data_IF_149888247185
#
_entry.id   IF_149888247185
#
_cell.length_a   1.000
_cell.length_b   1.000
_cell.length_c   1.000
_cell.angle_alpha   90.00
_cell.angle_beta   90.00
_cell.angle_gamma   90.00
#
_symmetry.space_group_name_H-M   'P 1'
#
loop_
_entity.id
_entity.type
_entity.pdbx_description
1 polymer ?
#
# COMPACT_ATOMS: atom_id res chain seq x y z
N UNK A 1 -11.72 -14.08 -17.43
CA UNK A 1 -12.40 -13.88 -16.13
C UNK A 1 -12.40 -12.21 -15.43
N UNK A 2 -11.76 -11.48 -15.01
CA UNK A 2 -11.73 -10.59 -14.76
C UNK A 2 -11.81 -8.93 -15.44
N UNK A 3 -12.76 -9.13 -16.77
CA UNK A 3 -12.28 -7.94 -17.90
C UNK A 3 -13.93 -7.34 -17.54
N UNK A 4 -14.30 -7.25 -16.50
CA UNK A 4 -15.76 -6.31 -15.98
C UNK A 4 -15.92 -5.65 -15.37
N UNK A 5 -14.79 -5.99 -14.18
CA UNK A 5 -14.95 -4.91 -13.00
C UNK A 5 -14.13 -4.04 -12.57
N UNK A 6 -13.06 -3.48 -13.76
CA UNK A 6 -12.50 -2.40 -14.07
C UNK A 6 -13.03 -0.80 -14.04
N UNK A 7 -14.16 -1.25 -13.90
CA UNK A 7 -14.94 0.49 -13.75
C UNK A 7 -15.56 0.89 -12.68
N UNK A 8 -15.39 0.68 -11.73
CA UNK A 8 -15.81 1.30 -10.51
C UNK A 8 -14.95 2.04 -10.13
N UNK A 9 -15.66 3.20 -9.95
CA UNK A 9 -14.86 4.54 -9.70
C UNK A 9 -13.94 4.47 -8.24
N UNK A 10 -15.10 3.89 -7.26
CA UNK A 10 -14.54 3.60 -5.65
C UNK A 10 -13.29 3.22 -5.56
N UNK A 11 -12.18 3.59 -4.96
CA UNK A 11 -10.72 3.40 -4.96
C UNK A 11 -10.92 2.04 -3.64
N UNK A 12 -12.05 2.24 -2.73
CA UNK A 12 -11.85 1.63 -1.46
C UNK A 12 -12.41 -0.22 -1.78
N UNK A 13 -13.36 -0.66 -3.35
CA UNK A 13 -14.32 -1.43 -3.55
C UNK A 13 -13.46 -1.74 -4.56
N UNK A 14 -11.99 -1.69 -5.35
CA UNK A 14 -11.64 -2.05 -6.05
C UNK A 14 -10.57 -2.83 -4.89
N UNK A 15 -9.85 -2.10 -3.97
CA UNK A 15 -8.87 -2.95 -3.02
C UNK A 15 -9.56 -4.06 -2.88
N UNK A 16 -10.91 -3.75 -2.62
CA UNK A 16 -11.55 -5.18 -1.88
C UNK A 16 -11.24 -5.98 -2.32
N UNK A 17 -11.88 -5.80 -3.69
CA UNK A 17 -11.68 -7.18 -4.96
C UNK A 17 -10.55 -7.51 -5.21
N UNK A 18 -9.32 -6.46 -5.18
CA UNK A 18 -7.84 -7.23 -5.36
C UNK A 18 -7.39 -8.09 -4.06
N UNK A 19 -7.88 -7.75 -3.28
CA UNK A 19 -7.67 -8.55 -1.61
C UNK A 19 -8.45 -9.80 -1.83
N UNK A 20 -9.70 -9.70 -2.65
CA UNK A 20 -10.44 -11.30 -2.74
C UNK A 20 -9.95 -12.63 -3.51
N UNK A 21 -9.73 -11.21 -4.78
CA UNK A 21 -8.89 -12.16 -5.54
C UNK A 21 -7.68 -12.65 -5.45
N UNK A 22 -6.78 -12.13 -4.15
CA UNK A 22 -5.64 -12.78 -4.35
C UNK A 22 -5.82 -13.75 -2.91
N UNK A 23 -6.62 -13.74 -1.97
CA UNK A 23 -7.21 -14.70 -1.17
C UNK A 23 -8.13 -15.74 -2.01
N UNK A 24 -8.39 -15.61 -3.03
CA UNK A 24 -8.81 -17.06 -4.24
C UNK A 24 -7.30 -17.95 -4.57
N UNK A 25 -6.37 -16.65 -5.14
CA UNK A 25 -5.05 -16.89 -5.64
C UNK A 25 -4.48 -18.23 -4.75
N UNK A 26 -4.16 -17.79 -3.27
CA UNK A 26 -3.61 -18.54 -2.47
C UNK A 26 -4.46 -19.76 -1.74
N UNK A 27 -5.83 -19.98 -1.83
CA UNK A 27 -6.75 -20.79 -1.24
C UNK A 27 -6.32 -22.02 -2.88
N UNK A 28 -6.10 -21.77 -3.74
CA UNK A 28 -5.99 -22.49 -4.98
C UNK A 28 -4.53 -23.10 -4.87
N UNK A 29 -3.45 -21.96 -4.68
CA UNK A 29 -2.11 -22.52 -4.51
C UNK A 29 -1.88 -23.61 -2.70
N UNK A 30 -2.40 -23.30 -2.46
CA UNK A 30 -2.62 -24.12 -1.01
C UNK A 30 -3.01 -25.43 -0.88
N UNK A 31 -3.88 -25.70 -2.16
CA UNK A 31 -4.97 -26.74 -2.55
C UNK A 31 -3.61 -27.94 -2.48
N UNK A 32 -4.29 -28.99 -1.94
CA UNK A 32 -2.86 -30.40 -1.96
C UNK A 32 -2.74 -30.87 -3.68
N UNK A 33 -4.12 -30.18 -4.29
CA UNK A 33 -3.88 -31.05 -5.92
C UNK A 33 -3.92 -29.60 -6.81
N UNK A 34 -2.59 -29.90 -7.12
CA UNK A 34 -2.50 -28.61 -8.16
C UNK A 34 -2.78 -29.03 -9.46
N UNK A 35 -4.43 -28.94 -9.53
CA UNK A 35 -5.05 -29.49 -10.84
C UNK A 35 -5.03 -28.24 -12.12
N UNK A 36 -4.83 -28.52 -13.25
CA UNK A 36 -4.90 -27.54 -14.39
C UNK A 36 -5.93 -26.78 -14.73
N UNK A 37 -6.59 -26.86 -14.13
CA UNK A 37 -7.91 -26.03 -13.55
C UNK A 37 -7.35 -24.48 -12.55
N UNK A 38 -6.70 -24.82 -11.45
CA UNK A 38 -6.19 -24.52 -10.55
C UNK A 38 -5.13 -23.63 -10.96
N UNK A 39 -4.30 -24.52 -12.21
CA UNK A 39 -2.84 -23.52 -12.66
C UNK A 39 -3.57 -22.74 -13.97
N UNK A 40 -4.52 -22.92 -14.53
CA UNK A 40 -5.32 -22.24 -15.35
C UNK A 40 -5.87 -20.31 -14.92
N UNK A 41 -6.44 -20.99 -13.69
CA UNK A 41 -6.86 -19.51 -12.55
C UNK A 41 -5.95 -18.73 -12.09
N UNK A 42 -4.81 -19.52 -11.27
CA UNK A 42 -3.87 -18.73 -10.80
C UNK A 42 -3.04 -17.60 -12.05
N UNK A 43 -2.77 -18.26 -13.35
CA UNK A 43 -2.35 -17.86 -14.62
C UNK A 43 -3.66 -16.36 -14.80
N UNK A 44 -4.64 -16.22 -14.55
CA UNK A 44 -5.81 -15.86 -14.94
C UNK A 44 -6.00 -14.50 -13.72
N UNK A 45 -5.41 -15.09 -12.52
CA UNK A 45 -5.94 -14.43 -11.41
C UNK A 45 -4.48 -13.00 -11.71
N UNK A 46 -3.21 -13.78 -11.93
CA UNK A 46 -1.66 -13.01 -12.16
C UNK A 46 -2.13 -12.07 -13.38
N UNK A 47 -2.29 -12.35 -14.47
CA UNK A 47 -2.89 -11.43 -15.68
C UNK A 47 -4.07 -10.55 -15.18
N UNK A 48 -4.88 -10.63 -14.39
CA UNK A 48 -5.87 -9.46 -13.67
C UNK A 48 -4.85 -8.78 -12.79
N UNK A 49 -3.66 -9.00 -11.86
CA UNK A 49 -3.36 -7.88 -11.02
C UNK A 49 -2.35 -6.87 -11.83
N UNK A 50 -1.55 -7.83 -12.76
CA UNK A 50 -0.92 -7.41 -13.64
C UNK A 50 -1.38 -5.94 -14.81
N UNK A 51 -2.56 -6.36 -15.17
CA UNK A 51 -3.39 -5.22 -15.71
C UNK A 51 -4.00 -4.00 -14.56
N UNK A 52 -4.23 -4.75 -13.48
CA UNK A 52 -4.44 -3.23 -12.41
C UNK A 52 -3.11 -2.68 -12.27
N UNK A 53 -1.79 -3.06 -12.44
CA UNK A 53 -0.66 -2.78 -12.32
C UNK A 53 -0.16 -1.47 -13.46
N UNK A 54 -0.68 -2.05 -14.29
CA UNK A 54 -0.84 -1.18 -15.65
C UNK A 54 -1.50 0.06 -15.81
N UNK A 55 -2.74 0.27 -15.94
CA UNK A 55 -3.84 0.72 -15.33
C UNK A 55 -3.68 1.62 -14.42
N UNK A 56 -4.49 1.25 -13.04
CA UNK A 56 -4.16 2.28 -11.84
C UNK A 56 -3.76 3.69 -12.08
N UNK A 57 -4.83 4.39 -11.85
CA UNK A 57 -4.31 5.42 -11.33
C UNK A 57 -3.26 6.46 -9.76
N UNK A 58 -4.40 5.15 -9.04
CA UNK A 58 -3.91 5.14 -7.46
C UNK A 58 -2.86 4.71 -7.14
N UNK A 59 -1.89 5.02 -6.84
CA UNK A 59 -0.50 4.32 -6.44
C UNK A 59 -0.65 3.49 -5.26
N UNK A 60 -1.44 3.59 -4.40
CA UNK A 60 -2.14 2.59 -3.11
C UNK A 60 -3.07 1.28 -3.67
N UNK A 61 -3.46 1.41 -4.90
CA UNK A 61 -4.47 0.38 -5.31
C UNK A 61 -2.75 -0.24 -6.13
N UNK A 62 -1.69 0.43 -6.73
CA UNK A 62 -1.17 -0.46 -7.70
C UNK A 62 -0.10 -1.26 -6.39
N UNK A 63 0.26 -0.87 -5.61
CA UNK A 63 1.46 -1.14 -4.31
C UNK A 63 -0.08 -2.38 -4.01
N UNK A 64 -1.19 -2.49 -3.71
CA UNK A 64 -1.97 -3.14 -3.15
C UNK A 64 -1.64 -4.66 -4.16
N UNK A 65 -1.92 -4.67 -5.39
CA UNK A 65 -1.82 -5.30 -6.45
C UNK A 65 -0.36 -5.94 -6.53
N UNK A 66 0.38 -5.14 -6.66
CA UNK A 66 1.62 -5.90 -5.90
C UNK A 66 1.97 -6.88 -5.12
N UNK A 67 1.38 -6.70 -4.06
CA UNK A 67 1.80 -7.36 -2.64
C UNK A 67 1.12 -8.60 -2.88
N UNK A 68 -0.37 -8.42 -3.63
CA UNK A 68 -0.96 -9.82 -3.67
C UNK A 68 -0.67 -10.38 -5.08
N UNK A 69 0.61 -10.37 -5.85
CA UNK A 69 1.03 -10.79 -6.50
C UNK A 69 2.11 -10.99 -5.89
N UNK A 70 2.93 -10.73 -5.14
CA UNK A 70 3.99 -11.42 -4.46
C UNK A 70 3.42 -12.50 -3.18
N UNK A 71 2.43 -12.17 -2.95
CA UNK A 71 1.86 -13.30 -2.16
C UNK A 71 1.47 -14.81 -2.78
N UNK A 72 1.11 -14.46 -3.83
CA UNK A 72 0.14 -15.37 -4.89
C UNK A 72 1.67 -16.22 -5.43
N UNK A 73 2.15 -15.49 -6.00
CA UNK A 73 3.85 -15.94 -6.44
C UNK A 73 4.77 -16.07 -5.93
N UNK A 74 4.71 -16.01 -4.38
CA UNK A 74 5.84 -16.20 -3.90
C UNK A 74 6.69 -17.59 -3.23
N UNK A 75 5.66 -18.52 -3.64
CA UNK A 75 5.57 -20.14 -3.79
C UNK A 75 6.08 -20.84 -4.82
N UNK A 76 6.99 -22.02 -4.84
CA UNK A 76 7.39 -22.47 -5.79
C UNK A 76 6.31 -22.92 -6.44
N UNK A 77 5.35 -23.53 -6.03
CA UNK A 77 4.22 -24.37 -6.79
C UNK A 77 4.07 -23.54 -8.15
N UNK A 78 4.20 -22.61 -7.80
CA UNK A 78 3.40 -21.09 -8.84
C UNK A 78 4.46 -20.79 -9.85
N UNK A 79 5.89 -21.45 -9.57
CA UNK A 79 6.79 -20.73 -10.92
C UNK A 79 6.96 -21.31 -12.38
N UNK A 80 6.11 -22.29 -12.82
CA UNK A 80 5.64 -22.24 -13.93
C UNK A 80 4.47 -21.42 -14.80
N UNK A 81 3.28 -21.29 -13.29
CA UNK A 81 2.33 -20.59 -13.86
C UNK A 81 2.88 -18.83 -14.35
N UNK A 82 3.81 -18.78 -13.22
CA UNK A 82 4.82 -17.26 -13.61
C UNK A 82 5.55 -17.02 -14.86
N UNK A 83 6.46 -18.45 -15.09
CA UNK A 83 6.45 -18.67 -16.75
C UNK A 83 5.77 -18.14 -17.28
N UNK A 84 4.66 -18.85 -17.43
CA UNK A 84 3.67 -18.52 -18.45
C UNK A 84 2.78 -17.52 -18.75
N UNK A 85 3.18 -16.77 -17.61
CA UNK A 85 2.59 -15.61 -17.79
C UNK A 85 3.53 -14.44 -18.52
N UNK A 86 4.61 -14.71 -18.02
CA UNK A 86 6.35 -13.77 -18.15
C UNK A 86 6.00 -12.66 -17.15
N UNK A 87 5.79 -12.78 -15.75
CA UNK A 87 5.47 -12.52 -14.62
C UNK A 87 6.83 -11.39 -15.11
N UNK A 88 8.32 -11.76 -14.31
CA UNK A 88 9.15 -11.21 -14.21
C UNK A 88 9.46 -10.03 -15.20
N UNK A 89 8.99 -10.28 -16.35
CA UNK A 89 9.40 -9.39 -17.11
C UNK A 89 8.44 -8.20 -17.39
N UNK A 90 6.93 -8.68 -17.33
CA UNK A 90 6.27 -7.60 -16.96
C UNK A 90 6.45 -6.68 -15.62
N UNK A 91 6.63 -6.88 -14.64
CA UNK A 91 7.06 -6.19 -13.59
C UNK A 91 8.27 -5.63 -13.85
N UNK A 92 8.72 -6.18 -14.95
CA UNK A 92 10.34 -5.30 -14.84
C UNK A 92 10.16 -4.05 -15.48
N UNK A 93 9.10 -4.21 -16.83
CA UNK A 93 8.33 -3.07 -17.62
C UNK A 93 7.47 -2.04 -16.65
N UNK A 94 7.59 -2.52 -15.63
CA UNK A 94 6.29 -1.76 -14.64
C UNK A 94 7.53 -1.00 -13.77
N UNK A 95 8.90 -1.45 -13.13
CA UNK A 95 9.53 -0.87 -12.58
C UNK A 95 9.52 1.00 -12.95
N UNK A 96 10.02 1.04 -14.02
CA UNK A 96 10.09 2.80 -14.73
C UNK A 96 8.82 3.26 -13.68
N UNK A 97 7.54 3.24 -14.21
CA UNK A 97 6.43 4.01 -14.01
C UNK A 97 5.87 4.06 -12.75
N UNK A 98 6.09 2.52 -12.15
CA UNK A 98 6.24 2.69 -10.12
C UNK A 98 6.85 3.61 -9.64
N UNK A 99 8.06 3.63 -10.00
CA UNK A 99 9.16 4.44 -9.09
C UNK A 99 8.46 6.08 -9.52
N UNK A 100 8.13 6.37 -10.61
CA UNK A 100 7.82 7.63 -11.13
C UNK A 100 6.93 7.86 -10.08
N UNK A 101 5.33 7.65 -10.11
CA UNK A 101 4.52 7.56 -9.20
C UNK A 101 4.80 7.45 -7.30
N UNK A 102 5.81 6.83 -7.31
CA UNK A 102 6.34 6.97 -5.69
C UNK A 102 7.07 8.16 -6.00
N UNK A 103 8.07 9.21 -6.39
CA UNK A 103 8.72 10.20 -6.53
C UNK A 103 7.46 11.12 -6.30
N UNK A 104 6.58 11.27 -7.21
CA UNK A 104 5.50 12.25 -7.41
C UNK A 104 4.94 12.14 -6.25
N UNK A 105 4.53 11.27 -5.27
CA UNK A 105 4.46 11.19 -3.77
C UNK A 105 4.86 11.73 -2.80
N UNK A 106 5.95 11.31 -3.01
CA UNK A 106 7.19 11.68 -2.20
C UNK A 106 7.24 12.93 -2.05
N UNK A 107 7.30 13.90 -3.16
CA UNK A 107 7.62 15.06 -3.22
C UNK A 107 6.21 15.93 -2.57
N UNK A 108 6.51 16.27 -0.86
CA UNK A 108 5.55 17.09 -0.83
C UNK A 108 6.29 18.61 -0.92
N UNK A 109 5.85 19.42 -1.66
CA UNK A 109 6.89 20.58 -1.90
C UNK A 109 6.40 20.97 -0.70
N UNK A 110 7.95 21.78 -0.03
CA UNK A 110 8.17 22.57 1.04
C UNK A 110 7.49 23.56 0.96
N UNK A 111 6.54 24.20 2.14
CA UNK A 111 6.18 25.74 2.02
C UNK A 111 4.75 25.66 0.82
N UNK A 112 3.90 25.26 1.71
CA UNK A 112 2.59 26.20 2.26
C UNK A 112 2.87 26.71 3.91
N UNK A 113 3.16 27.29 4.10
CA UNK A 113 3.35 28.28 5.41
C UNK A 113 2.15 29.05 4.82
N UNK A 114 0.76 28.66 5.28
CA UNK A 114 -0.15 29.80 5.94
C UNK A 114 0.70 31.08 6.27
N UNK A 115 0.69 32.00 6.21
CA UNK A 115 1.30 32.75 7.22
C UNK A 115 0.23 33.44 8.05
N UNK A 116 0.81 32.78 9.16
CA UNK A 116 0.53 33.30 10.71
C UNK A 116 -0.55 34.10 10.08
N UNK A 117 -1.66 34.65 10.13
CA UNK A 117 -2.31 35.60 10.78
C UNK A 117 -1.48 36.13 12.30
N UNK A 118 -1.26 37.32 12.12
CA UNK A 118 -1.05 38.36 13.52
C UNK A 118 -2.10 38.35 14.14
N UNK A 119 -1.85 37.70 15.52
CA UNK A 119 -2.91 37.56 16.62
C UNK A 119 -3.18 38.85 17.30
N UNK A 120 -4.08 39.93 15.94
CA UNK A 120 -4.47 40.72 16.54
C UNK A 120 -5.32 40.35 18.22
N UNK A 121 -5.34 41.08 19.38
CA UNK A 121 -6.31 41.31 19.74
C UNK A 121 -6.62 40.43 20.98
N UNK A 122 -6.33 40.34 22.03
CA UNK A 122 -7.62 39.48 22.80
C UNK A 122 -8.65 39.61 23.13
N UNK A 123 -9.79 39.03 23.00
CA UNK A 123 -10.59 39.30 23.92
C UNK A 123 -11.53 37.38 24.36
N UNK A 124 -11.04 37.56 25.68
CA UNK A 124 -11.46 36.83 26.55
C UNK A 124 -12.64 36.69 26.70
N UNK A 125 -13.80 36.77 26.05
CA UNK A 125 -15.24 36.24 26.40
C UNK A 125 -15.82 35.20 25.23
N UNK A 126 -16.45 34.37 25.93
CA UNK A 126 -17.79 33.74 25.50
C UNK A 126 -17.46 32.31 24.51
N UNK A 127 -17.34 30.79 24.52
CA UNK A 127 -17.45 29.86 24.16
C UNK A 127 -18.81 28.84 24.89
N UNK A 128 -20.13 29.16 24.86
CA UNK A 128 -20.33 27.93 25.66
C UNK A 128 -20.62 27.13 24.52
N UNK A 129 -20.38 25.78 24.88
CA UNK A 129 -20.33 24.35 24.49
C UNK A 129 -21.73 24.19 23.70
N UNK A 130 -21.81 24.13 21.99
CA UNK A 130 -22.78 23.53 21.49
C UNK A 130 -23.11 22.17 21.39
N UNK A 131 -24.54 21.64 21.62
CA UNK A 131 -24.79 20.84 21.53
C UNK A 131 -25.01 20.21 20.38
N UNK A 132 -24.30 19.55 19.32
CA UNK A 132 -24.66 18.61 18.47
C UNK A 132 -23.45 18.35 17.45
N UNK A 133 -22.76 17.72 17.59
CA UNK A 133 -21.62 17.31 16.85
C UNK A 133 -21.46 15.92 16.86
N UNK A 134 -21.94 14.96 16.84
CA UNK A 134 -22.07 13.54 16.97
C UNK A 134 -21.91 13.19 15.33
N UNK A 135 -20.20 12.89 15.08
CA UNK A 135 -19.49 12.23 13.64
C UNK A 135 -18.87 11.41 14.10
N UNK A 136 -19.34 10.31 13.73
CA UNK A 136 -19.07 8.94 13.82
C UNK A 136 -17.51 8.39 14.02
N UNK A 137 -17.12 8.00 15.18
CA UNK A 137 -15.91 7.75 15.26
C UNK A 137 -16.04 6.20 14.74
N UNK A 138 -15.07 5.94 13.85
CA UNK A 138 -14.84 4.69 13.39
C UNK A 138 -13.43 4.37 14.16
N UNK A 139 -13.26 2.82 14.63
CA UNK A 139 -12.33 2.58 15.34
C UNK A 139 -10.80 1.91 13.86
N UNK A 140 -9.76 2.94 14.23
CA UNK A 140 -8.82 2.08 14.11
C UNK A 140 -7.82 2.94 14.51
N UNK A 141 -7.54 3.23 15.76
CA UNK A 141 -6.41 3.79 16.52
C UNK A 141 -5.00 3.74 16.14
N UNK A 142 -3.84 4.49 15.65
CA UNK A 142 -2.71 4.24 15.91
C UNK A 142 -1.89 5.17 15.01
N UNK A 143 -1.95 6.29 15.90
CA UNK A 143 -0.91 7.70 15.43
C UNK A 143 0.33 6.88 16.47
N UNK A 144 0.76 6.37 15.95
CA UNK A 144 2.77 6.04 16.15
C UNK A 144 3.06 7.49 16.03
N UNK A 145 3.47 8.21 16.52
CA UNK A 145 4.77 9.29 17.05
C UNK A 145 5.86 8.52 16.69
N UNK A 146 7.04 8.57 15.55
CA UNK A 146 7.84 8.15 15.38
C UNK A 146 8.69 9.32 16.35
N UNK A 147 8.96 9.64 17.72
CA UNK A 147 9.88 10.04 18.48
C UNK A 147 11.34 9.43 18.24
N UNK A 148 12.15 10.97 17.67
CA UNK A 148 13.65 10.24 17.32
C UNK A 148 14.58 10.39 18.67
N UNK A 149 14.72 9.70 19.08
CA UNK A 149 16.07 9.71 20.43
C UNK A 149 16.81 10.41 20.16
N UNK A 150 17.28 12.20 21.02
CA UNK A 150 18.26 12.93 20.72
C UNK A 150 19.22 12.32 21.47
N UNK A 151 20.59 12.09 21.18
CA UNK A 151 21.18 12.32 21.80
C UNK A 151 21.96 11.26 23.18
N UNK A 152 22.72 10.73 23.31
CA UNK A 152 23.94 10.12 24.52
C UNK A 152 25.20 10.38 23.87
N UNK A 153 26.28 11.14 24.73
CA UNK A 153 27.51 11.06 24.11
C UNK A 153 28.02 11.18 25.24
N UNK A 154 29.35 10.20 25.61
CA UNK A 154 29.88 10.10 26.76
C UNK A 154 30.92 9.04 26.54
N UNK A 155 32.15 9.36 27.07
CA UNK A 155 33.11 8.88 26.97
C UNK A 155 34.02 7.77 27.56
N UNK A 156 34.17 6.79 27.09
CA UNK A 156 35.55 6.07 27.55
C UNK A 156 36.03 5.58 26.96
N UNK A 157 37.26 6.21 26.93
CA UNK A 157 38.83 5.77 26.61
C UNK A 157 39.75 4.39 27.33
N UNK A 158 40.39 3.98 27.26
CA UNK A 158 41.06 3.07 28.35
C UNK A 158 40.41 2.51 29.37
N UNK A 159 41.56 1.01 29.67
CA UNK A 159 43.00 1.17 29.70
C UNK A 159 43.11 -0.68 29.15
N UNK A 160 43.96 -0.31 28.46
CA UNK A 160 45.03 -1.80 27.76
C UNK A 160 45.86 -1.51 29.19
N UNK A 161 46.11 -2.63 30.20
CA UNK A 161 47.36 -3.24 30.83
C UNK A 161 47.01 -4.62 30.93
N UNK A 162 48.61 -5.41 30.91
CA UNK A 162 48.96 -6.51 31.28
C UNK A 162 47.91 -8.31 31.53
#
# INVERSE_FOLDING_TARGET
>A
MFKSEQRCSDANVRANLIRSVGSLGLILVNSTDMTTTAHAMIKSIGRFLLEVCSRESELWLVAESLDTLMDVFGEDETGQAAADIALVDKLRALVPSFKYKVILRSYRPAAEEVPRRPLSGRDDRQCQPDPFHQVQRSSYGLTQRYERPQHMSERARSDSLD
#
